data_IF_769093880954
#
_entry.id   IF_769093880954
#
_cell.length_a   1.000
_cell.length_b   1.000
_cell.length_c   1.000
_cell.angle_alpha   90.00
_cell.angle_beta   90.00
_cell.angle_gamma   90.00
#
_symmetry.space_group_name_H-M   'P 1'
#
loop_
_entity.id
_entity.type
_entity.pdbx_description
1 polymer ?
#
# COMPACT_ATOMS: atom_id res chain seq x y z
N UNK A 1 -11.74 13.80 2.22
CA UNK A 1 -10.74 13.88 1.26
C UNK A 1 -10.50 11.99 0.81
N UNK A 2 -10.47 11.61 -0.17
CA UNK A 2 -10.04 10.11 -0.19
C UNK A 2 -8.88 9.85 0.00
N UNK A 3 -8.49 8.89 1.02
CA UNK A 3 -7.00 8.82 1.64
C UNK A 3 -6.47 7.75 0.20
N UNK A 4 -5.55 9.13 -0.27
CA UNK A 4 -4.20 8.46 -1.50
C UNK A 4 -3.98 6.89 -0.77
N UNK A 5 -4.56 5.50 -1.09
CA UNK A 5 -4.13 4.36 -1.06
C UNK A 5 -2.73 4.13 -1.78
N UNK A 6 -1.62 4.59 -1.19
CA UNK A 6 -0.40 4.85 -2.05
C UNK A 6 0.66 4.71 -0.87
N UNK A 7 1.25 3.29 -1.65
CA UNK A 7 2.57 2.93 -0.67
C UNK A 7 3.54 2.72 -1.54
N UNK A 8 5.01 2.89 -0.67
CA UNK A 8 5.76 2.52 -1.64
C UNK A 8 6.53 0.70 -1.84
N UNK A 9 7.31 0.96 -3.03
CA UNK A 9 7.75 -0.71 -3.42
C UNK A 9 8.84 -0.28 -3.68
N UNK A 10 9.76 -0.96 -3.17
CA UNK A 10 11.21 -1.58 -2.90
C UNK A 10 11.84 -2.42 -4.20
N UNK A 11 12.15 -2.17 -5.51
CA UNK A 11 12.29 -3.16 -6.53
C UNK A 11 14.07 -3.79 -6.68
N UNK A 12 14.20 -4.99 -6.09
CA UNK A 12 15.84 -4.99 -6.23
C UNK A 12 15.84 -6.08 -7.51
N UNK A 13 17.00 -5.20 -8.79
CA UNK A 13 17.15 -6.20 -9.73
C UNK A 13 18.59 -6.97 -9.29
N UNK A 14 18.51 -8.08 -10.62
CA UNK A 14 19.78 -8.93 -10.95
C UNK A 14 19.26 -9.19 -12.42
N UNK A 15 20.40 -9.51 -13.14
CA UNK A 15 20.68 -10.28 -14.58
C UNK A 15 21.17 -11.61 -14.73
N UNK A 16 21.40 -12.81 -15.37
CA UNK A 16 21.63 -13.37 -16.26
C UNK A 16 22.07 -13.54 -17.43
N UNK A 17 23.19 -13.84 -17.85
CA UNK A 17 23.97 -14.27 -19.32
C UNK A 17 23.64 -12.76 -20.03
N UNK A 18 23.81 -11.85 -19.80
CA UNK A 18 24.26 -10.51 -20.17
C UNK A 18 25.07 -10.73 -21.47
N UNK A 19 25.10 -10.38 -22.22
CA UNK A 19 25.91 -9.93 -23.74
C UNK A 19 27.15 -9.42 -23.31
N UNK A 20 28.16 -10.31 -23.65
CA UNK A 20 29.66 -9.99 -23.41
C UNK A 20 30.20 -8.98 -24.99
N UNK A 21 30.56 -7.89 -24.31
CA UNK A 21 30.64 -6.53 -25.46
C UNK A 21 32.51 -6.18 -25.50
N UNK A 22 32.70 -6.38 -24.10
CA UNK A 22 33.98 -6.18 -23.83
C UNK A 22 35.21 -6.96 -24.75
N UNK A 23 36.12 -6.87 -25.31
CA UNK A 23 37.46 -7.18 -25.80
C UNK A 23 38.31 -7.84 -24.87
N UNK A 24 38.60 -8.84 -24.37
CA UNK A 24 39.05 -9.52 -23.21
C UNK A 24 39.09 -9.22 -21.78
N UNK A 25 38.01 -8.49 -21.41
CA UNK A 25 36.93 -8.73 -20.20
C UNK A 25 35.60 -9.02 -20.23
N UNK A 26 34.48 -9.23 -19.37
CA UNK A 26 33.32 -9.25 -18.63
C UNK A 26 32.83 -8.24 -19.18
N UNK A 27 31.91 -7.95 -18.96
CA UNK A 27 31.07 -6.27 -18.87
C UNK A 27 30.85 -5.70 -17.79
N UNK A 28 30.74 -4.75 -17.65
CA UNK A 28 30.22 -3.95 -16.48
C UNK A 28 29.02 -2.69 -16.55
N UNK A 29 28.03 -4.24 -15.91
CA UNK A 29 26.47 -3.47 -16.11
C UNK A 29 26.42 -2.87 -15.01
N UNK A 30 25.02 -1.57 -15.70
CA UNK A 30 24.24 -0.67 -15.23
C UNK A 30 22.73 -0.76 -15.46
N UNK A 31 22.02 -0.82 -14.68
CA UNK A 31 20.56 -0.35 -14.60
C UNK A 31 19.81 0.97 -14.36
N UNK A 32 19.29 1.04 -15.30
CA UNK A 32 18.59 2.79 -15.82
C UNK A 32 17.11 2.01 -15.74
N UNK A 33 16.36 2.75 -14.74
CA UNK A 33 15.04 2.69 -14.54
C UNK A 33 14.19 3.84 -15.18
N UNK A 34 13.58 3.85 -16.15
CA UNK A 34 12.57 4.41 -16.68
C UNK A 34 11.24 4.66 -16.04
N UNK A 35 10.32 5.49 -16.09
CA UNK A 35 9.01 5.19 -15.78
C UNK A 35 8.02 6.25 -16.86
N UNK A 36 6.81 5.32 -17.54
CA UNK A 36 5.99 6.35 -18.04
C UNK A 36 4.85 6.79 -17.49
N UNK A 37 3.79 7.18 -16.72
CA UNK A 37 2.72 7.04 -16.23
C UNK A 37 1.83 7.65 -16.73
N UNK A 38 2.53 8.61 -17.78
CA UNK A 38 1.08 9.80 -18.58
C UNK A 38 1.14 9.70 -20.19
N UNK A 39 1.49 8.54 -20.11
CA UNK A 39 1.60 8.04 -22.13
C UNK A 39 2.36 9.27 -23.17
N UNK A 40 3.08 10.45 -22.74
CA UNK A 40 3.79 11.56 -23.09
C UNK A 40 5.61 10.80 -23.29
N UNK A 41 5.60 10.72 -22.49
CA UNK A 41 7.35 10.64 -22.36
C UNK A 41 8.02 9.25 -21.41
N UNK A 42 9.07 9.06 -21.66
CA UNK A 42 9.72 8.31 -20.70
C UNK A 42 10.57 8.94 -19.63
N UNK A 43 11.22 9.09 -18.48
CA UNK A 43 11.79 10.23 -17.42
C UNK A 43 12.73 8.98 -16.86
N UNK A 44 13.56 9.10 -16.60
CA UNK A 44 14.83 8.56 -15.94
C UNK A 44 14.39 8.40 -14.15
N UNK A 45 13.97 7.58 -13.90
CA UNK A 45 13.90 7.48 -12.06
C UNK A 45 14.83 7.45 -11.87
N UNK A 46 15.38 6.65 -12.07
CA UNK A 46 17.16 6.62 -11.09
C UNK A 46 18.03 5.00 -12.01
N UNK A 47 19.12 5.06 -11.30
CA UNK A 47 20.23 4.18 -11.95
C UNK A 47 20.89 3.48 -10.52
N UNK A 48 20.86 2.01 -11.02
CA UNK A 48 21.69 1.28 -10.20
C UNK A 48 23.36 1.79 -10.46
N UNK A 49 24.28 1.08 -9.13
CA UNK A 49 25.27 0.86 -9.20
C UNK A 49 25.98 -0.01 -10.55
N UNK A 50 27.46 0.68 -11.01
CA UNK A 50 27.87 -0.64 -11.84
C UNK A 50 28.74 -1.69 -11.22
N UNK A 51 28.20 -2.88 -11.62
CA UNK A 51 28.94 -3.96 -11.26
C UNK A 51 30.20 -4.83 -12.31
N UNK A 52 31.43 -4.24 -11.72
CA UNK A 52 32.43 -5.00 -12.33
C UNK A 52 32.81 -6.10 -13.24
N UNK A 53 32.98 -6.43 -14.45
CA UNK A 53 33.37 -7.33 -14.84
C UNK A 53 32.38 -9.09 -14.50
N UNK A 54 30.78 -8.82 -14.94
CA UNK A 54 29.81 -9.55 -14.31
C UNK A 54 28.81 -9.64 -15.52
N UNK A 55 28.81 -10.51 -16.06
CA UNK A 55 27.83 -11.01 -17.02
C UNK A 55 26.03 -11.74 -16.14
N UNK A 56 26.06 -11.36 -14.56
CA UNK A 56 25.21 -12.18 -13.68
C UNK A 56 25.28 -11.04 -12.80
N UNK A 57 25.37 -9.65 -12.82
CA UNK A 57 25.10 -8.77 -11.68
C UNK A 57 23.30 -9.03 -10.86
N UNK A 58 24.10 -9.17 -9.80
CA UNK A 58 22.96 -8.43 -8.41
C UNK A 58 23.33 -6.84 -8.03
N UNK A 59 22.26 -6.08 -8.70
CA UNK A 59 22.47 -4.56 -7.96
C UNK A 59 22.11 -4.97 -6.57
N UNK A 60 22.67 -3.80 -5.80
CA UNK A 60 22.81 -3.21 -4.38
C UNK A 60 22.11 -1.99 -4.14
N UNK A 61 21.76 -1.21 -5.18
CA UNK A 61 20.85 -0.38 -5.20
C UNK A 61 19.30 -1.05 -5.67
N UNK A 62 18.64 -0.43 -4.93
CA UNK A 62 17.07 -0.80 -5.27
C UNK A 62 16.63 0.46 -5.09
N UNK A 63 15.44 0.45 -6.12
CA UNK A 63 14.53 1.43 -6.65
C UNK A 63 13.32 1.89 -6.16
N UNK A 64 13.09 2.95 -5.46
CA UNK A 64 11.95 3.28 -4.92
C UNK A 64 10.90 3.54 -5.81
N UNK A 65 10.15 2.90 -5.52
CA UNK A 65 8.53 3.66 -6.54
C UNK A 65 6.99 3.75 -5.61
N UNK A 66 6.50 5.17 -5.63
CA UNK A 66 5.34 4.92 -5.34
C UNK A 66 4.27 4.16 -6.10
N UNK A 67 3.14 3.22 -5.28
CA UNK A 67 2.28 2.54 -6.31
C UNK A 67 0.92 2.79 -6.15
N UNK A 68 0.28 3.13 -7.23
CA UNK A 68 -1.12 3.69 -7.09
C UNK A 68 -1.78 2.35 -7.82
N UNK A 69 -2.51 1.67 -7.05
CA UNK A 69 -3.36 0.20 -8.27
C UNK A 69 -3.81 0.60 -9.17
N UNK A 70 -4.73 2.17 -9.36
CA UNK A 70 -5.55 2.57 -9.91
C UNK A 70 -5.11 3.04 -10.95
N UNK A 71 -3.59 3.07 -11.62
CA UNK A 71 -2.96 3.29 -12.35
C UNK A 71 -1.93 2.19 -13.45
N UNK A 72 -2.09 2.66 -14.12
CA UNK A 72 -1.18 1.58 -15.55
C UNK A 72 0.44 2.24 -15.46
N UNK A 73 1.63 1.81 -14.52
CA UNK A 73 2.61 2.38 -14.22
C UNK A 73 3.45 1.44 -15.30
N UNK A 74 3.49 1.83 -16.67
CA UNK A 74 4.51 1.31 -17.31
C UNK A 74 6.45 1.49 -16.61
N UNK A 75 6.83 0.85 -16.75
CA UNK A 75 8.82 0.42 -16.25
C UNK A 75 9.08 0.15 -17.42
N UNK A 76 10.57 0.58 -17.77
CA UNK A 76 11.35 0.25 -18.42
C UNK A 76 12.80 0.03 -17.84
N UNK A 77 13.12 -0.72 -17.89
CA UNK A 77 14.43 -1.50 -17.33
C UNK A 77 15.42 -1.46 -18.60
N UNK A 78 16.54 -0.33 -18.73
CA UNK A 78 17.17 -0.38 -19.32
C UNK A 78 18.74 -1.02 -19.03
N UNK A 79 19.57 -1.69 -19.88
CA UNK A 79 20.48 -2.45 -19.21
C UNK A 79 21.16 -2.17 -20.46
N UNK A 80 23.13 -1.17 -19.68
CA UNK A 80 24.04 -0.88 -20.25
C UNK A 80 25.62 -1.56 -19.93
N UNK A 81 26.12 -1.46 -20.81
CA UNK A 81 27.66 -1.51 -20.33
C UNK A 81 28.38 -0.54 -20.48
N UNK A 82 28.95 -0.19 -19.16
CA UNK A 82 29.84 1.28 -18.56
C UNK A 82 31.31 1.04 -18.98
N UNK A 83 31.92 1.27 -20.16
CA UNK A 83 33.58 1.24 -20.53
C UNK A 83 33.89 2.71 -20.14
N UNK A 84 33.30 3.67 -19.78
CA UNK A 84 33.46 4.88 -19.77
C UNK A 84 33.43 5.61 -18.56
N UNK A 85 33.83 6.81 -18.08
CA UNK A 85 33.67 7.23 -17.09
C UNK A 85 33.06 8.62 -16.91
N UNK A 86 32.60 8.71 -17.89
CA UNK A 86 30.88 10.02 -18.44
C UNK A 86 29.62 8.84 -17.56
N UNK A 87 29.07 10.38 -17.66
CA UNK A 87 28.03 9.77 -16.71
C UNK A 87 26.86 9.89 -18.44
N UNK A 88 27.03 10.47 -19.02
CA UNK A 88 26.05 10.09 -20.29
C UNK A 88 26.31 8.75 -20.59
N UNK A 89 24.95 8.16 -21.23
CA UNK A 89 24.80 6.73 -21.56
C UNK A 89 25.02 6.75 -23.25
N UNK A 90 25.41 7.48 -24.17
CA UNK A 90 24.97 7.46 -25.48
C UNK A 90 25.67 7.05 -26.38
N UNK A 91 27.53 7.07 -25.28
CA UNK A 91 28.37 6.26 -25.67
C UNK A 91 28.25 4.95 -24.74
N UNK A 92 27.86 4.60 -24.59
CA UNK A 92 28.01 2.85 -23.81
C UNK A 92 27.29 2.14 -24.30
N UNK A 93 27.79 1.24 -24.39
CA UNK A 93 26.89 -0.58 -25.04
C UNK A 93 25.79 -1.06 -24.90
N UNK A 94 24.98 -0.87 -24.87
CA UNK A 94 23.66 -0.93 -24.66
C UNK A 94 23.42 -3.04 -24.48
N UNK A 95 23.10 -3.49 -23.38
CA UNK A 95 22.58 -4.89 -23.55
C UNK A 95 21.70 -5.43 -23.28
N UNK A 96 20.27 -4.41 -23.43
CA UNK A 96 19.18 -5.14 -23.77
C UNK A 96 18.21 -3.87 -22.59
N UNK A 97 16.88 -4.27 -23.19
CA UNK A 97 15.62 -3.81 -21.73
C UNK A 97 14.48 -4.61 -22.20
N UNK A 98 13.73 -4.72 -20.76
CA UNK A 98 12.49 -5.41 -19.83
C UNK A 98 11.80 -4.02 -20.24
N UNK A 99 10.49 -3.82 -20.86
CA UNK A 99 9.26 -2.74 -20.79
C UNK A 99 8.32 -3.93 -20.05
N UNK A 100 7.42 -3.35 -18.99
CA UNK A 100 6.91 -3.78 -17.95
C UNK A 100 5.67 -2.81 -17.16
N UNK A 101 5.04 -3.34 -16.56
CA UNK A 101 4.17 -2.58 -15.95
C UNK A 101 4.57 -2.54 -14.00
N UNK A 102 4.49 -1.84 -13.25
CA UNK A 102 4.65 -2.13 -12.23
C UNK A 102 3.59 -3.20 -11.58
N UNK A 103 2.26 -3.06 -11.55
CA UNK A 103 1.01 -4.29 -11.13
C UNK A 103 1.62 -5.77 -12.28
N UNK A 104 2.26 -5.94 -12.84
CA UNK A 104 2.95 -7.22 -13.62
C UNK A 104 3.74 -7.66 -12.15
N UNK A 105 4.69 -6.65 -11.58
CA UNK A 105 6.34 -7.11 -10.70
C UNK A 105 5.53 -7.09 -9.78
N UNK A 106 4.63 -6.67 -8.83
CA UNK A 106 3.94 -6.95 -7.81
C UNK A 106 3.46 -7.94 -7.64
N UNK A 107 2.02 -8.57 -8.61
CA UNK A 107 1.42 -9.27 -8.92
C UNK A 107 1.74 -10.77 -8.94
N UNK A 108 3.40 -10.64 -9.30
CA UNK A 108 4.20 -11.65 -9.04
C UNK A 108 5.34 -12.13 -7.77
N UNK A 109 5.19 -10.63 -7.70
CA UNK A 109 6.21 -10.65 -6.65
C UNK A 109 7.88 -10.70 -6.60
N UNK A 110 8.35 -11.77 -7.88
CA UNK A 110 9.20 -11.81 -8.46
C UNK A 110 9.22 -11.90 -9.73
N UNK A 111 9.89 -11.39 -11.03
CA UNK A 111 9.83 -10.91 -12.34
C UNK A 111 10.90 -11.40 -12.81
N UNK A 112 10.92 -12.47 -13.65
CA UNK A 112 11.91 -13.27 -14.46
C UNK A 112 11.81 -12.84 -15.75
N UNK A 113 12.32 -12.14 -17.29
CA UNK A 113 12.07 -11.73 -18.14
C UNK A 113 12.83 -11.94 -18.85
N UNK A 114 13.24 -12.79 -20.13
CA UNK A 114 14.11 -12.33 -21.35
C UNK A 114 14.49 -10.75 -21.61
N UNK A 115 15.61 -10.19 -21.66
CA UNK A 115 16.13 -8.76 -22.41
C UNK A 115 15.81 -9.06 -24.04
N UNK A 116 15.70 -7.83 -24.16
CA UNK A 116 15.36 -7.70 -25.85
C UNK A 116 16.37 -6.41 -26.35
N UNK A 117 16.48 -6.34 -27.43
CA UNK A 117 17.48 -4.88 -28.17
C UNK A 117 16.40 -4.02 -28.66
N UNK A 118 16.88 -2.97 -28.99
CA UNK A 118 16.09 -1.94 -29.08
C UNK A 118 15.46 -2.23 -30.65
N UNK A 119 15.91 -3.09 -31.50
CA UNK A 119 14.98 -3.26 -32.61
C UNK A 119 14.04 -5.04 -32.42
N UNK A 120 13.46 -4.83 -30.84
CA UNK A 120 12.71 -6.36 -30.02
C UNK A 120 13.68 -7.39 -30.45
N UNK A 121 14.69 -7.34 -31.07
CA UNK A 121 15.44 -9.07 -31.08
C UNK A 121 15.76 -9.51 -30.06
N UNK A 122 15.89 -10.67 -29.60
CA UNK A 122 16.25 -11.09 -28.10
C UNK A 122 17.96 -10.52 -28.09
N UNK A 123 18.23 -9.96 -26.62
CA UNK A 123 19.35 -9.72 -26.58
C UNK A 123 20.51 -11.36 -26.09
N UNK A 124 20.51 -11.83 -26.73
CA UNK A 124 21.08 -12.76 -26.24
C UNK A 124 20.29 -14.23 -25.45
N UNK A 125 20.73 -14.31 -24.49
CA UNK A 125 20.61 -15.46 -23.51
C UNK A 125 20.10 -14.31 -22.44
N UNK A 126 20.50 -13.19 -22.63
CA UNK A 126 20.28 -12.50 -21.46
C UNK A 126 18.94 -12.80 -20.95
N UNK A 127 18.85 -12.28 -19.11
CA UNK A 127 17.27 -12.04 -19.01
C UNK A 127 18.08 -11.12 -17.87
N UNK A 128 17.12 -10.55 -17.03
CA UNK A 128 16.47 -9.40 -16.13
C UNK A 128 15.33 -10.57 -14.80
N UNK A 129 16.18 -10.42 -13.77
CA UNK A 129 14.99 -10.79 -12.51
C UNK A 129 14.51 -9.35 -11.61
N UNK A 130 13.42 -9.22 -11.65
CA UNK A 130 13.06 -7.84 -10.54
C UNK A 130 12.23 -8.73 -9.64
N UNK A 131 12.73 -8.31 -7.99
CA UNK A 131 11.54 -8.55 -7.11
C UNK A 131 11.16 -7.72 -6.62
N UNK A 132 9.75 -7.57 -5.87
CA UNK A 132 8.90 -6.50 -4.93
C UNK A 132 9.17 -6.68 -4.08
N UNK A 133 9.22 -5.63 -2.69
CA UNK A 133 9.07 -6.16 -1.76
C UNK A 133 7.95 -4.23 -1.39
N UNK A 134 6.87 -4.42 -0.68
CA UNK A 134 6.41 -3.32 0.03
C UNK A 134 7.20 -2.34 1.24
N UNK A 135 7.53 -1.10 1.35
CA UNK A 135 8.07 -0.50 2.41
C UNK A 135 7.06 -0.16 2.74
N UNK A 136 6.76 -0.98 4.06
CA UNK A 136 5.78 -0.52 4.54
C UNK A 136 5.79 -1.04 6.07
N UNK A 137 6.08 -0.74 7.29
CA UNK A 137 5.57 -1.21 8.60
C UNK A 137 3.82 -1.50 9.01
N UNK A 138 3.76 -2.98 8.67
CA UNK A 138 2.08 -3.10 8.82
C UNK A 138 2.08 -3.93 10.28
N UNK A 139 2.89 -3.65 10.84
CA UNK A 139 2.36 -3.60 12.32
C UNK A 139 1.87 -2.85 13.53
N UNK A 140 0.70 -3.15 13.92
CA UNK A 140 -0.36 -2.52 14.79
C UNK A 140 -0.33 -3.15 16.17
N UNK A 141 -0.09 -2.67 16.96
CA UNK A 141 -0.30 -2.69 18.88
C UNK A 141 -2.13 -3.08 18.90
N UNK A 142 -2.00 -4.17 19.31
CA UNK A 142 -3.28 -4.13 20.16
C UNK A 142 -3.22 -4.03 21.56
N UNK A 143 -4.30 -2.85 21.95
CA UNK A 143 -4.22 -2.43 22.92
C UNK A 143 -5.71 -2.49 24.08
N UNK A 144 -5.90 -3.35 25.15
CA UNK A 144 -6.73 -3.02 26.73
C UNK A 144 -6.38 -2.27 27.56
N UNK A 145 -6.88 -1.57 27.99
CA UNK A 145 -6.41 -0.60 29.20
C UNK A 145 -7.86 -0.43 29.78
N UNK A 146 -7.66 -0.45 31.55
CA UNK A 146 -8.40 -0.12 32.22
C UNK A 146 -8.02 0.75 33.17
N UNK A 147 -8.70 2.10 33.80
CA UNK A 147 -8.01 2.73 34.60
C UNK A 147 -9.08 2.61 36.18
N UNK A 148 -8.76 2.80 37.19
CA UNK A 148 -9.06 2.58 38.36
C UNK A 148 -8.38 4.26 39.81
N UNK A 149 -9.54 4.39 40.75
CA UNK A 149 -8.97 5.37 41.42
C UNK A 149 -8.97 6.54 40.49
N UNK A 150 -9.48 6.83 39.68
CA UNK A 150 -9.26 8.25 38.94
C UNK A 150 -9.87 9.35 39.70
N UNK A 151 -9.34 10.63 40.03
CA UNK A 151 -9.35 11.76 40.41
C UNK A 151 -10.80 12.39 40.03
N UNK A 152 -12.04 12.47 40.31
CA UNK A 152 -13.33 13.18 39.86
C UNK A 152 -12.93 14.77 39.70
N UNK A 153 -12.91 15.02 38.67
CA UNK A 153 -13.34 16.45 38.28
C UNK A 153 -14.54 17.69 38.43
N UNK A 154 -15.62 16.64 37.72
CA UNK A 154 -16.40 17.45 38.01
C UNK A 154 -17.55 17.49 39.31
N UNK A 155 -17.85 18.41 39.46
CA UNK A 155 -19.05 18.96 40.91
C UNK A 155 -20.57 18.39 40.82
N UNK A 156 -20.70 18.06 39.65
CA UNK A 156 -21.71 17.21 39.47
C UNK A 156 -22.04 16.05 39.17
N UNK A 157 -21.19 15.05 39.49
CA UNK A 157 -21.09 13.64 38.95
C UNK A 157 -19.59 13.37 39.12
N UNK A 158 -19.53 12.17 38.63
CA UNK A 158 -18.00 11.52 38.34
C UNK A 158 -17.40 12.43 36.73
N UNK A 159 -15.89 11.93 36.78
CA UNK A 159 -15.12 11.70 35.93
C UNK A 159 -15.89 11.13 34.45
N UNK A 160 -16.05 11.64 33.16
CA UNK A 160 -15.89 10.89 31.84
C UNK A 160 -14.26 10.93 31.31
N UNK A 161 -13.72 9.96 31.65
CA UNK A 161 -12.53 10.21 31.31
C UNK A 161 -12.09 9.00 30.24
N UNK A 162 -11.02 9.88 29.44
CA UNK A 162 -10.48 8.94 28.19
C UNK A 162 -8.84 9.41 28.16
N UNK A 163 -8.33 8.58 27.11
CA UNK A 163 -7.01 8.26 27.28
C UNK A 163 -6.65 9.04 25.80
N UNK A 164 -5.25 9.94 25.85
CA UNK A 164 -4.55 10.13 24.99
C UNK A 164 -3.44 9.82 24.53
N UNK A 165 -2.98 9.11 23.34
CA UNK A 165 -1.33 8.66 23.59
C UNK A 165 -0.68 9.71 22.20
N UNK A 166 0.68 9.66 22.78
CA UNK A 166 1.34 10.97 21.95
C UNK A 166 2.86 10.05 22.28
N UNK A 167 3.20 10.73 20.77
CA UNK A 167 4.53 10.14 20.47
C UNK A 167 5.41 11.50 20.58
N UNK A 168 6.80 11.10 20.65
CA UNK A 168 7.72 12.22 20.96
C UNK A 168 8.19 12.60 19.39
N UNK A 169 8.48 13.35 19.02
CA UNK A 169 8.92 13.64 17.28
C UNK A 169 10.60 14.99 18.07
N UNK A 170 11.04 14.04 16.42
CA UNK A 170 12.78 14.36 17.04
C UNK A 170 13.01 16.52 16.84
N UNK A 171 12.31 16.63 16.79
CA UNK A 171 12.41 18.21 17.78
C UNK A 171 12.06 17.80 18.90
N UNK A 172 11.52 17.11 19.74
CA UNK A 172 11.34 17.07 20.76
C UNK A 172 9.87 17.40 20.95
N UNK A 173 8.75 17.53 20.13
CA UNK A 173 7.65 18.24 20.69
C UNK A 173 6.63 16.58 20.78
N UNK A 174 5.30 16.44 21.42
CA UNK A 174 4.57 15.33 21.80
C UNK A 174 3.57 15.62 20.45
N UNK A 175 3.00 14.68 19.56
CA UNK A 175 1.99 14.93 18.88
C UNK A 175 1.06 13.47 19.01
N UNK A 176 -0.45 14.02 19.17
CA UNK A 176 -1.15 12.85 19.71
C UNK A 176 -1.43 11.80 18.35
N UNK A 177 -1.22 10.54 18.90
CA UNK A 177 -1.91 9.94 17.57
C UNK A 177 -2.62 8.68 17.81
N UNK A 178 -3.53 8.64 18.95
CA UNK A 178 -4.53 8.10 19.46
C UNK A 178 -5.38 8.22 20.64
N UNK A 179 -6.84 8.31 20.16
CA UNK A 179 -7.84 9.08 21.19
C UNK A 179 -8.96 7.89 21.40
N UNK A 180 -9.00 7.54 23.02
CA UNK A 180 -9.88 6.35 23.02
C UNK A 180 -11.00 7.25 23.15
N UNK A 181 -12.63 6.15 23.50
CA UNK A 181 -13.43 6.63 23.65
C UNK A 181 -13.82 7.34 24.98
N UNK A 182 -14.83 8.45 25.30
CA UNK A 182 -15.17 8.88 26.59
C UNK A 182 -15.85 8.00 27.14
N UNK A 183 -15.65 7.41 28.54
CA UNK A 183 -16.26 6.79 29.30
C UNK A 183 -17.26 7.91 30.16
N UNK A 184 -18.26 8.10 30.16
CA UNK A 184 -19.11 9.00 31.16
C UNK A 184 -19.38 8.27 32.85
N UNK A 185 -19.55 9.10 33.90
CA UNK A 185 -19.39 9.01 34.34
C UNK A 185 -18.88 8.19 35.68
N UNK A 186 -17.73 7.91 35.33
CA UNK A 186 -16.75 6.55 35.58
C UNK A 186 -15.25 6.60 36.15
N UNK A 187 -15.39 6.42 37.73
CA UNK A 187 -13.56 6.48 38.17
C UNK A 187 -13.21 5.49 37.89
N UNK A 188 -13.47 4.47 37.20
CA UNK A 188 -12.72 3.19 37.16
C UNK A 188 -13.24 2.44 35.53
N UNK A 189 -13.00 3.43 34.39
CA UNK A 189 -13.92 3.35 33.44
C UNK A 189 -12.70 1.74 33.04
N UNK A 190 -13.43 0.95 31.73
CA UNK A 190 -12.56 0.21 30.84
C UNK A 190 -13.09 0.41 29.82
N UNK A 191 -12.07 0.84 28.77
CA UNK A 191 -12.02 1.36 27.25
C UNK A 191 -12.12 0.02 26.49
N UNK A 192 -12.86 0.35 24.92
CA UNK A 192 -13.19 -0.95 24.06
C UNK A 192 -11.65 -1.15 23.55
N UNK A 193 -10.89 -2.24 23.26
CA UNK A 193 -9.93 -2.65 22.62
C UNK A 193 -9.52 -1.88 21.35
N UNK A 194 -8.67 -1.38 21.33
CA UNK A 194 -8.67 -0.49 20.03
C UNK A 194 -6.66 -0.66 19.43
N UNK A 195 -6.90 -0.43 18.49
CA UNK A 195 -4.83 -0.58 17.59
C UNK A 195 -4.74 0.72 16.94
N UNK A 196 -3.48 0.48 17.18
CA UNK A 196 -2.46 1.91 17.17
C UNK A 196 -1.15 1.32 15.41
N UNK A 197 -1.02 1.49 14.87
CA UNK A 197 0.21 1.44 14.03
C UNK A 197 1.14 1.69 15.01
N UNK A 198 2.20 0.73 14.88
CA UNK A 198 3.42 0.62 15.95
C UNK A 198 4.70 1.77 15.61
N UNK A 199 4.84 1.90 13.88
CA UNK A 199 5.46 3.16 13.51
C UNK A 199 4.74 4.35 14.23
N UNK A 200 2.89 4.50 13.65
CA UNK A 200 2.78 5.59 14.44
C UNK A 200 2.94 6.21 15.77
N UNK A 201 3.25 4.98 16.57
CA UNK A 201 2.64 5.18 18.23
C UNK A 201 4.36 5.39 18.14
N UNK A 202 5.44 4.63 18.10
CA UNK A 202 6.48 5.00 18.43
C UNK A 202 7.80 4.70 17.39
N UNK A 203 7.53 5.23 16.21
CA UNK A 203 8.55 4.74 15.16
C UNK A 203 9.02 3.47 14.82
N UNK A 204 8.71 2.33 15.09
CA UNK A 204 8.98 1.37 15.22
C UNK A 204 9.89 0.56 15.97
N UNK A 205 10.45 1.59 17.17
CA UNK A 205 11.55 1.96 18.01
C UNK A 205 11.06 0.78 19.28
N UNK A 206 11.17 0.14 19.74
CA UNK A 206 10.57 -0.23 21.15
C UNK A 206 10.76 0.56 22.29
N UNK A 207 11.76 1.42 22.32
CA UNK A 207 12.51 2.15 23.57
C UNK A 207 12.36 3.84 23.29
N UNK A 208 11.42 3.92 22.14
CA UNK A 208 11.15 5.51 22.39
C UNK A 208 9.68 6.07 23.32
N UNK A 209 9.94 7.00 23.83
CA UNK A 209 9.19 7.47 25.27
C UNK A 209 7.89 7.67 23.89
N UNK A 210 6.55 6.86 25.02
CA UNK A 210 5.24 7.47 24.65
C UNK A 210 4.65 8.20 26.07
N UNK A 211 4.11 8.57 25.47
CA UNK A 211 3.03 9.64 26.75
C UNK A 211 2.15 9.52 26.85
N UNK A 212 1.25 8.97 28.11
CA UNK A 212 -0.30 9.31 27.73
C UNK A 212 -0.73 9.81 28.80
N UNK A 213 -1.60 10.51 28.45
CA UNK A 213 -2.62 11.32 29.48
C UNK A 213 -4.33 11.19 29.46
N UNK A 214 -4.53 11.17 30.33
CA UNK A 214 -6.07 11.21 31.07
C UNK A 214 -6.69 12.59 31.45
N UNK A 215 -7.62 12.73 30.28
CA UNK A 215 -8.33 13.44 30.87
C UNK A 215 -9.95 13.56 30.93
N UNK A 216 -10.44 14.43 31.67
CA UNK A 216 -11.96 14.83 31.93
C UNK A 216 -12.80 14.98 30.48
N UNK A 217 -13.42 14.45 30.42
CA UNK A 217 -14.32 15.21 28.82
C UNK A 217 -15.06 16.26 29.50
N UNK A 218 -14.72 17.52 29.67
CA UNK A 218 -16.18 18.92 29.74
C UNK A 218 -16.83 18.85 28.25
N UNK A 219 -18.29 19.17 28.28
CA UNK A 219 -19.24 19.58 27.28
C UNK A 219 -18.58 20.84 26.50
N UNK A 220 -17.97 21.94 26.98
CA UNK A 220 -17.92 22.62 26.44
C UNK A 220 -16.15 23.16 26.08
N UNK A 221 -15.71 22.06 26.09
CA UNK A 221 -14.34 21.51 25.25
C UNK A 221 -13.31 22.21 26.31
N UNK A 222 -13.34 22.01 27.40
CA UNK A 222 -12.42 22.68 28.49
C UNK A 222 -11.58 21.70 29.65
N UNK A 223 -11.47 20.78 28.56
CA UNK A 223 -11.13 19.34 29.05
C UNK A 223 -10.28 19.31 30.49
N UNK A 224 -10.59 19.01 31.67
CA UNK A 224 -9.44 19.09 32.76
C UNK A 224 -8.64 17.82 32.31
N UNK A 225 -7.33 18.07 32.57
CA UNK A 225 -6.17 17.01 32.96
C UNK A 225 -6.35 16.40 33.97
N UNK A 226 -6.81 14.95 34.28
CA UNK A 226 -6.60 14.16 34.96
C UNK A 226 -4.98 13.57 35.31
N UNK A 227 -4.65 12.99 34.95
CA UNK A 227 -2.74 12.98 35.21
C UNK A 227 -2.48 12.31 33.82
N UNK A 228 -0.48 12.03 34.13
CA UNK A 228 0.22 11.45 32.72
C UNK A 228 1.18 10.81 33.63
N UNK A 229 1.21 10.05 32.28
CA UNK A 229 2.40 8.62 32.53
C UNK A 229 3.01 8.68 31.42
N UNK A 230 4.65 8.40 31.47
CA UNK A 230 5.10 7.97 30.37
C UNK A 230 5.43 6.65 30.04
N UNK A 231 6.09 5.85 29.04
CA UNK A 231 6.44 4.10 28.97
C UNK A 231 7.18 4.41 27.93
N UNK A 232 7.29 3.05 27.19
CA UNK A 232 7.92 2.90 25.99
C UNK A 232 6.96 1.15 25.52
N UNK A 233 6.99 0.91 24.22
CA UNK A 233 6.47 -0.40 24.07
C UNK A 233 6.95 -1.77 24.82
N UNK A 234 8.15 -1.87 24.72
CA UNK A 234 8.99 -2.21 25.57
C UNK A 234 8.55 -2.95 27.01
N UNK A 235 8.08 -1.88 27.56
CA UNK A 235 6.97 -2.22 28.71
C UNK A 235 5.74 -2.00 28.90
N UNK A 236 5.10 -1.66 28.01
CA UNK A 236 3.84 -1.90 27.19
C UNK A 236 3.68 -3.36 26.98
N UNK A 237 4.29 -4.40 26.46
CA UNK A 237 3.98 -5.29 25.80
C UNK A 237 4.48 -6.44 27.02
N UNK A 238 5.15 -6.19 27.98
CA UNK A 238 5.15 -7.12 29.52
C UNK A 238 3.84 -7.27 29.94
N UNK A 239 2.21 -6.55 29.17
CA UNK A 239 1.44 -6.69 29.72
C UNK A 239 0.49 -7.90 29.82
N UNK A 240 0.00 -8.77 29.96
CA UNK A 240 -0.74 -9.79 29.38
C UNK A 240 -2.28 -10.08 30.90
N UNK A 241 -3.48 -10.34 30.17
CA UNK A 241 -4.25 -10.80 30.77
C UNK A 241 -4.38 -11.22 32.36
N UNK A 242 -3.51 -12.14 32.53
CA UNK A 242 -3.41 -12.54 34.06
C UNK A 242 -1.98 -11.49 34.59
N UNK A 243 -1.61 -10.59 34.17
CA UNK A 243 -0.12 -10.23 35.04
C UNK A 243 0.06 -8.37 34.31
N UNK A 244 -1.14 -7.73 34.41
CA UNK A 244 -1.69 -6.58 34.13
C UNK A 244 -0.13 -5.54 34.41
N UNK A 245 0.05 -4.20 33.33
CA UNK A 245 1.29 -3.45 33.66
C UNK A 245 0.65 -2.48 34.01
N UNK A 246 0.71 -1.60 35.12
CA UNK A 246 0.21 -0.25 35.89
C UNK A 246 1.19 0.89 35.61
N UNK A 247 0.45 2.10 35.62
CA UNK A 247 1.22 3.36 35.97
C UNK A 247 0.34 4.24 36.35
N UNK A 248 1.29 4.87 37.21
CA UNK A 248 0.64 5.81 38.28
C UNK A 248 -0.08 7.23 37.55
N UNK A 249 -1.18 7.36 37.06
CA UNK A 249 -1.41 9.25 36.55
C UNK A 249 -0.76 9.78 37.26
N UNK A 250 -0.21 10.91 36.85
CA UNK A 250 0.60 11.78 37.90
C UNK A 250 0.22 13.32 36.78
N UNK A 251 -0.63 14.09 38.02
CA UNK A 251 -1.19 15.45 37.67
C UNK A 251 0.07 16.34 38.25
N UNK A 252 0.82 16.55 38.03
CA UNK A 252 2.21 17.46 37.66
C UNK A 252 1.94 19.12 38.57
N UNK A 253 1.05 19.64 38.39
CA UNK A 253 0.24 20.64 38.99
C UNK A 253 -0.05 20.78 40.77
N UNK A 254 -1.02 19.33 40.39
CA UNK A 254 -1.32 18.81 41.70
C UNK A 254 -0.37 18.52 42.56
N UNK A 255 0.52 17.68 41.82
CA UNK A 255 1.76 17.23 43.06
C UNK A 255 2.60 18.39 43.29
N UNK A 256 2.63 18.97 42.79
CA UNK A 256 3.54 20.17 42.84
C UNK A 256 2.83 21.44 43.95
N UNK A 257 1.25 21.34 44.18
CA UNK A 257 0.59 21.83 45.26
C UNK A 257 0.47 20.63 46.28
N UNK A 258 0.64 19.68 46.45
CA UNK A 258 0.17 18.99 47.62
C UNK A 258 1.16 18.25 48.38
N UNK A 259 1.66 18.15 49.25
CA UNK A 259 2.61 17.60 49.73
C UNK A 259 2.45 16.13 50.31
N UNK A 260 1.20 15.57 50.12
CA UNK A 260 0.87 14.19 50.18
C UNK A 260 0.17 13.41 49.11
N UNK A 261 0.25 14.31 47.91
CA UNK A 261 -0.08 13.76 46.78
C UNK A 261 0.24 12.09 46.46
N UNK A 262 0.18 11.29 46.00
CA UNK A 262 0.41 10.10 45.08
C UNK A 262 0.20 10.15 43.95
N UNK A 263 -0.88 10.03 43.33
CA UNK A 263 -1.56 9.86 42.21
C UNK A 263 -2.83 10.15 41.88
N UNK A 264 -3.35 10.44 40.36
CA UNK A 264 -4.87 11.14 40.15
C UNK A 264 -5.39 9.80 40.10
N UNK A 265 -4.78 8.78 39.93
CA UNK A 265 -5.73 6.79 39.82
C UNK A 265 -4.11 6.44 38.76
N UNK A 266 -4.66 5.12 38.80
CA UNK A 266 -3.82 4.32 37.85
C UNK A 266 -4.59 3.42 36.84
N UNK A 267 -3.70 3.73 35.99
CA UNK A 267 -4.08 3.30 34.31
C UNK A 267 -3.58 1.97 34.23
N UNK A 268 -4.04 1.05 34.02
CA UNK A 268 -3.68 -0.94 33.48
C UNK A 268 -3.69 -0.77 32.09
N UNK A 269 -2.53 -1.22 31.56
CA UNK A 269 -2.50 -1.91 30.37
C UNK A 269 -2.77 -3.67 30.47
N UNK A 270 -4.44 -4.15 30.33
CA UNK A 270 -4.22 -5.40 30.92
C UNK A 270 -4.02 -6.57 28.93
N UNK A 271 -3.78 -6.05 27.97
CA UNK A 271 -3.27 -6.61 27.22
C UNK A 271 -2.57 -5.46 26.14
N UNK A 272 -1.39 -6.32 25.94
CA UNK A 272 -0.95 -5.36 24.67
C UNK A 272 0.03 -6.57 23.79
N UNK A 273 -0.28 -6.76 22.41
CA UNK A 273 0.29 -7.43 21.63
C UNK A 273 0.65 -6.70 20.23
N UNK A 274 2.06 -6.88 19.46
CA UNK A 274 2.05 -6.41 18.12
C UNK A 274 1.86 -7.70 17.49
N UNK A 275 0.80 -7.42 16.44
CA UNK A 275 0.47 -8.54 15.53
C UNK A 275 0.93 -7.58 14.12
N UNK A 276 0.54 -7.81 12.95
CA UNK A 276 1.25 -7.97 11.74
C UNK A 276 -0.57 -8.13 10.80
N UNK A 277 -0.90 -6.41 10.52
CA UNK A 277 -2.04 -6.54 9.40
C UNK A 277 -1.76 -6.80 8.36
N UNK A 278 -2.39 -7.39 7.30
CA UNK A 278 -2.03 -8.24 6.11
C UNK A 278 -2.41 -6.74 5.08
N UNK A 279 -1.60 -5.87 4.21
CA UNK A 279 -1.81 -5.03 3.25
C UNK A 279 -2.10 -5.53 2.32
N UNK A 280 -3.08 -5.14 0.85
CA UNK A 280 -3.58 -4.96 -0.25
C UNK A 280 -2.14 -6.01 -0.73
N UNK A 281 -1.11 -5.77 -0.82
CA UNK A 281 0.03 -6.10 -1.50
C UNK A 281 0.39 -7.11 -0.97
N UNK A 282 0.41 -7.73 0.18
CA UNK A 282 0.29 -8.79 1.22
C UNK A 282 -0.46 -9.74 0.56
N UNK A 283 -1.81 -9.27 0.59
CA UNK A 283 -2.20 -10.23 -0.38
C UNK A 283 -2.30 -10.89 -2.01
N UNK A 284 -2.32 -9.82 -2.60
CA UNK A 284 -1.83 -9.78 -3.74
C UNK A 284 0.08 -10.84 -4.24
N UNK A 285 0.67 -10.30 -3.74
CA UNK A 285 2.48 -10.62 -3.48
C UNK A 285 2.07 -11.83 -2.97
N UNK A 286 0.82 -12.79 -2.43
CA UNK A 286 0.65 -13.98 -1.47
C UNK A 286 0.05 -15.14 -2.60
N UNK A 287 -0.40 -14.18 -3.54
CA UNK A 287 -0.91 -14.77 -4.94
C UNK A 287 -2.43 -14.34 -5.08
N UNK A 288 -3.01 -13.55 -4.49
CA UNK A 288 -4.51 -13.38 -4.44
C UNK A 288 -4.52 -12.82 -6.14
N UNK A 289 -5.34 -13.30 -6.61
CA UNK A 289 -5.63 -12.55 -7.64
C UNK A 289 -7.50 -12.40 -8.10
N UNK A 290 -7.06 -10.83 -8.88
CA UNK A 290 -8.64 -9.65 -9.39
C UNK A 290 -9.12 -10.51 -10.33
N UNK A 291 -10.08 -11.05 -10.22
CA UNK A 291 -10.97 -11.32 -11.55
C UNK A 291 -12.02 -10.27 -11.65
N UNK A 292 -11.94 -9.73 -12.95
CA UNK A 292 -12.06 -8.78 -13.72
C UNK A 292 -13.82 -9.26 -14.54
N UNK A 293 -14.54 -8.89 -14.34
CA UNK A 293 -16.15 -9.31 -15.11
C UNK A 293 -16.72 -7.90 -15.29
N UNK A 294 -17.30 -8.09 -16.94
CA UNK A 294 -17.97 -7.24 -17.69
C UNK A 294 -19.68 -6.98 -17.79
N UNK A 295 -20.28 -6.22 -17.38
CA UNK A 295 -21.33 -6.62 -18.00
C UNK A 295 -21.91 -4.89 -18.83
N UNK A 296 -22.30 -5.63 -20.19
CA UNK A 296 -22.77 -4.39 -21.01
C UNK A 296 -24.27 -4.06 -21.53
N UNK A 297 -24.68 -2.74 -21.33
CA UNK A 297 -26.55 -2.65 -21.58
C UNK A 297 -26.36 -2.81 -22.64
N UNK A 298 -27.27 -3.20 -23.53
CA UNK A 298 -27.54 -3.65 -25.05
C UNK A 298 -29.11 -3.21 -25.37
N UNK A 299 -29.82 -2.77 -24.06
CA UNK A 299 -31.26 -1.95 -24.20
C UNK A 299 -31.00 -0.79 -24.79
N UNK A 300 -32.35 -0.95 -25.89
CA UNK A 300 -32.95 -0.30 -26.86
C UNK A 300 -32.64 1.21 -26.94
N UNK A 301 -32.33 1.80 -25.41
CA UNK A 301 -31.87 2.84 -25.20
C UNK A 301 -30.87 3.52 -25.18
N UNK A 302 -29.89 2.58 -25.54
CA UNK A 302 -28.28 2.89 -26.30
C UNK A 302 -28.45 3.66 -28.08
N UNK A 303 -29.99 3.18 -28.65
CA UNK A 303 -29.61 3.43 -30.16
C UNK A 303 -29.18 2.59 -31.13
N UNK A 304 -29.41 2.86 -32.17
CA UNK A 304 -28.74 1.74 -33.08
C UNK A 304 -27.47 2.14 -33.65
N UNK A 305 -26.73 0.89 -33.10
CA UNK A 305 -25.35 0.70 -33.05
C UNK A 305 -24.28 1.20 -34.50
N UNK A 306 -25.31 1.27 -35.70
CA UNK A 306 -25.06 1.66 -37.04
C UNK A 306 -25.65 2.91 -37.09
N UNK A 307 -26.12 3.74 -35.99
CA UNK A 307 -26.00 5.36 -35.99
C UNK A 307 -24.81 6.13 -35.47
N UNK A 308 -24.26 7.23 -36.15
CA UNK A 308 -23.17 8.07 -35.32
C UNK A 308 -23.65 8.32 -34.12
N UNK A 309 -25.06 8.52 -33.74
CA UNK A 309 -25.48 9.27 -32.32
C UNK A 309 -25.74 8.03 -31.17
N UNK A 310 -25.43 6.82 -31.65
CA UNK A 310 -25.44 5.80 -30.64
C UNK A 310 -24.22 5.71 -29.79
N UNK A 311 -24.53 5.26 -28.21
CA UNK A 311 -23.86 4.97 -27.62
C UNK A 311 -23.30 3.95 -27.61
N UNK A 312 -23.35 2.83 -28.47
CA UNK A 312 -22.60 1.57 -29.14
C UNK A 312 -21.81 2.22 -30.49
N UNK A 313 -22.04 3.23 -30.92
CA UNK A 313 -21.56 3.26 -32.39
C UNK A 313 -19.62 3.44 -32.26
N UNK A 314 -19.67 1.99 -33.48
CA UNK A 314 -17.96 1.76 -33.15
C UNK A 314 -17.61 3.28 -34.34
N UNK A 315 -17.18 3.99 -34.01
CA UNK A 315 -16.50 5.23 -34.86
C UNK A 315 -15.12 4.42 -35.63
N UNK A 316 -14.45 4.86 -36.82
CA UNK A 316 -13.68 4.49 -37.43
C UNK A 316 -12.11 5.65 -36.93
N UNK A 317 -12.54 6.83 -36.40
CA UNK A 317 -11.89 7.96 -35.59
C UNK A 317 -11.69 7.69 -33.78
N UNK A 318 -12.20 6.65 -33.15
CA UNK A 318 -12.13 7.11 -32.21
C UNK A 318 -13.17 5.94 -31.00
N UNK A 319 -13.10 5.68 -30.10
CA UNK A 319 -14.08 4.57 -28.71
C UNK A 319 -15.31 5.32 -27.89
N UNK A 320 -16.40 4.37 -27.98
CA UNK A 320 -16.94 5.11 -27.44
C UNK A 320 -17.29 5.16 -26.18
N UNK A 321 -18.10 5.32 -24.96
CA UNK A 321 -18.04 5.65 -23.67
C UNK A 321 -17.41 4.14 -22.92
N UNK A 322 -19.21 3.01 -23.40
CA UNK A 322 -18.62 1.52 -23.43
C UNK A 322 -16.95 1.06 -23.13
N UNK A 323 -16.19 1.15 -24.27
CA UNK A 323 -15.17 0.82 -24.58
C UNK A 323 -13.85 1.52 -23.76
N UNK A 324 -14.12 3.03 -23.38
CA UNK A 324 -13.45 3.77 -23.08
C UNK A 324 -13.43 2.79 -21.30
N UNK A 325 -14.71 3.04 -20.67
CA UNK A 325 -14.86 2.40 -19.31
C UNK A 325 -14.11 0.83 -19.29
N UNK A 326 -14.87 -0.44 -20.20
CA UNK A 326 -13.90 -0.98 -20.30
C UNK A 326 -12.70 -1.12 -20.42
N UNK A 327 -11.67 -0.77 -21.22
CA UNK A 327 -10.40 -0.05 -21.37
C UNK A 327 -9.60 0.28 -19.51
N UNK A 328 -10.26 1.75 -19.16
CA UNK A 328 -9.67 2.06 -18.34
C UNK A 328 -9.80 1.10 -16.98
N UNK A 329 -10.98 0.23 -16.56
CA UNK A 329 -10.62 -0.60 -15.78
C UNK A 329 -9.72 -2.00 -16.45
N UNK A 330 -10.31 -2.51 -17.35
CA UNK A 330 -9.17 -3.67 -17.45
C UNK A 330 -7.91 -3.81 -17.56
N UNK A 331 -7.31 -2.70 -18.35
CA UNK A 331 -5.79 -2.19 -18.26
C UNK A 331 -4.96 -2.40 -17.29
N UNK A 332 -6.13 -1.98 -15.82
CA UNK A 332 -5.16 -2.06 -14.69
C UNK A 332 -5.39 -3.39 -13.82
N UNK A 333 -7.29 -3.69 -14.29
CA UNK A 333 -7.04 -4.60 -13.20
C UNK A 333 -6.38 -6.45 -14.21
N UNK A 334 -6.78 -6.39 -15.23
CA UNK A 334 -5.29 -7.45 -15.64
C UNK A 334 -4.45 -8.06 -15.16
N UNK A 335 -3.45 -6.90 -14.68
CA UNK A 335 -2.02 -7.51 -14.18
C UNK A 335 -2.19 -7.73 -13.08
N UNK A 336 -3.18 -8.55 -12.32
CA UNK A 336 -3.68 -9.02 -11.46
C UNK A 336 -4.57 -9.93 -11.35
N UNK A 337 -4.57 -10.76 -12.68
CA UNK A 337 -4.83 -11.69 -13.44
C UNK A 337 -3.98 -12.87 -14.12
N UNK A 338 -4.02 -13.88 -13.30
CA UNK A 338 -2.36 -14.83 -14.13
C UNK A 338 -3.69 -15.69 -15.40
N UNK A 339 -4.21 -15.72 -15.75
CA UNK A 339 -5.01 -16.61 -16.77
C UNK A 339 -5.28 -15.56 -17.81
N UNK A 340 -5.74 -14.51 -17.38
CA UNK A 340 -6.52 -13.02 -18.00
C UNK A 340 -7.63 -13.74 -19.44
N UNK A 341 -8.23 -14.31 -18.39
CA UNK A 341 -10.16 -14.99 -19.35
C UNK A 341 -10.81 -14.26 -17.71
N UNK A 342 -11.30 -12.93 -18.86
CA UNK A 342 -12.06 -12.47 -18.27
C UNK A 342 -13.81 -12.59 -18.55
N UNK A 343 -14.74 -13.20 -17.72
CA UNK A 343 -16.29 -13.58 -18.22
C UNK A 343 -17.15 -11.68 -18.42
N UNK A 344 -17.47 -12.14 -20.08
CA UNK A 344 -18.15 -10.60 -20.21
C UNK A 344 -19.60 -11.76 -20.72
N UNK A 345 -20.15 -10.39 -20.36
CA UNK A 345 -21.99 -10.39 -20.52
C UNK A 345 -22.62 -9.50 -21.07
N UNK A 346 -23.61 -9.69 -21.64
CA UNK A 346 -24.50 -8.50 -22.24
C UNK A 346 -25.91 -8.74 -21.72
N UNK A 347 -26.93 -7.53 -21.13
CA UNK A 347 -28.10 -7.98 -20.84
C UNK A 347 -28.85 -6.70 -21.46
N UNK A 348 -30.55 -6.98 -22.39
CA UNK A 348 -31.37 -6.05 -21.88
C UNK A 348 -31.70 -6.27 -23.50
N UNK A 349 -30.94 -6.99 -24.25
CA UNK A 349 -31.07 -7.35 -26.02
C UNK A 349 -31.83 -8.98 -26.13
N UNK A 350 -32.37 -8.84 -27.75
CA UNK A 350 -33.21 -10.05 -28.42
C UNK A 350 -31.84 -11.03 -28.61
N UNK A 351 -32.05 -12.07 -27.93
CA UNK A 351 -30.76 -13.36 -28.66
C UNK A 351 -31.15 -13.67 -29.60
N UNK A 352 -30.38 -14.92 -30.87
CA UNK A 352 -30.86 -15.55 -31.35
C UNK A 352 -31.13 -17.23 -30.73
N UNK A 353 -31.38 -18.15 -31.10
CA UNK A 353 -32.51 -18.11 -32.06
C UNK A 353 -33.91 -17.65 -31.70
N UNK A 354 -34.39 -17.70 -30.42
CA UNK A 354 -35.57 -17.52 -30.06
C UNK A 354 -35.73 -16.34 -30.01
N UNK A 355 -35.10 -15.27 -30.17
CA UNK A 355 -35.24 -13.56 -29.80
C UNK A 355 -36.18 -12.90 -28.97
N UNK A 356 -36.22 -13.90 -27.80
CA UNK A 356 -36.54 -13.76 -27.15
C UNK A 356 -35.21 -12.34 -25.87
N UNK A 357 -35.70 -11.32 -25.39
CA UNK A 357 -35.50 -10.46 -24.40
C UNK A 357 -34.53 -11.09 -22.94
N UNK A 358 -33.16 -11.56 -23.61
CA UNK A 358 -32.57 -11.98 -22.50
C UNK A 358 -31.82 -10.75 -21.47
N UNK A 359 -31.87 -11.08 -20.14
CA UNK A 359 -31.01 -10.13 -19.19
C UNK A 359 -29.49 -10.40 -18.48
N UNK A 360 -29.20 -11.37 -19.35
CA UNK A 360 -27.97 -12.15 -18.88
C UNK A 360 -27.43 -12.83 -20.42
N UNK A 361 -26.31 -12.79 -21.21
CA UNK A 361 -25.78 -13.71 -22.17
C UNK A 361 -24.51 -13.38 -22.12
N UNK A 362 -23.74 -14.45 -22.59
CA UNK A 362 -22.44 -14.11 -22.68
C UNK A 362 -22.37 -13.57 -24.01
N UNK A 363 -21.14 -12.67 -24.39
CA UNK A 363 -21.19 -11.96 -25.46
C UNK A 363 -20.61 -12.70 -26.82
N UNK A 364 -19.68 -13.52 -26.22
CA UNK A 364 -18.93 -14.81 -26.90
C UNK A 364 -19.98 -15.77 -27.50
N UNK A 365 -21.28 -15.44 -27.19
CA UNK A 365 -22.28 -16.24 -27.56
C UNK A 365 -22.29 -18.29 -27.01
N UNK A 366 -20.98 -18.21 -26.12
CA UNK A 366 -20.90 -19.26 -25.61
C UNK A 366 -21.81 -19.58 -23.67
N UNK A 367 -22.49 -19.92 -23.94
CA UNK A 367 -23.62 -20.21 -22.49
C UNK A 367 -22.45 -21.28 -21.29
N UNK A 368 -21.59 -22.25 -21.72
CA UNK A 368 -20.85 -23.19 -21.82
C UNK A 368 -19.46 -22.23 -20.93
N UNK A 369 -18.95 -21.60 -21.36
CA UNK A 369 -17.82 -21.01 -21.43
C UNK A 369 -17.66 -19.26 -21.71
N UNK A 370 -18.25 -18.31 -20.78
CA UNK A 370 -18.32 -17.04 -20.63
C UNK A 370 -17.17 -15.95 -21.25
N UNK A 371 -16.11 -16.55 -20.62
CA UNK A 371 -14.85 -15.78 -20.85
C UNK A 371 -14.11 -15.65 -21.98
N UNK A 372 -13.49 -14.93 -21.88
CA UNK A 372 -13.00 -14.11 -23.38
C UNK A 372 -11.01 -13.55 -23.14
N UNK A 373 -10.75 -14.07 -23.71
CA UNK A 373 -8.97 -13.96 -23.61
C UNK A 373 -9.11 -12.14 -23.75
N UNK A 374 -8.35 -11.94 -22.62
CA UNK A 374 -7.96 -10.10 -22.90
C UNK A 374 -6.31 -9.95 -22.38
#
# INVERSE_FOLDING_TARGET
MAAQCVTKVELTIACTNLLDKDVGSKSDPLCVLLQNTSGQQWYEVDRTERVKNSLNPKFAKKFLIDYYFELVQKLKFGIYDIDNKTYDLSDDDFLGELECTLGQIVSSRTLTKPLVLKNGKPAGRGSITITAEEVKDNRVVVLELEARKLDNKDFFGKSDPYLEFHKQTGDGNWVMVHRTEVIKNNLNPVWRPFKISLNSLCYSDMDKSIKVECYDYDGDGSHDLIGSFQTTMSKLKEASRSSPVEFECINEKKRQKKKNYKNSGIVSVKHCEIIVECTFLDYIMGGCQLNFTVGIDFTGSNGDPRSPDSLHYLSPNGVNEYLTAIWSVGMVVQDYDTDKMFPAFGFGAQIPPSFQVSHEFPINFNPSNPFCNG
#
